data_IF_315593134619
#
_entry.id   IF_315593134619
#
_cell.length_a   1.000
_cell.length_b   1.000
_cell.length_c   1.000
_cell.angle_alpha   90.00
_cell.angle_beta   90.00
_cell.angle_gamma   90.00
#
_symmetry.space_group_name_H-M   'P 1'
#
loop_
_entity.id
_entity.type
_entity.pdbx_description
1 polymer ?
#
# COMPACT_ATOMS: atom_id res chain seq x y z
N UNK A 1 9.49 -14.37 -59.49
CA UNK A 1 10.06 -14.93 -57.59
C UNK A 1 10.41 -16.65 -57.54
N UNK A 2 11.63 -16.70 -59.10
CA UNK A 2 12.03 -18.27 -58.24
C UNK A 2 13.53 -19.06 -57.71
N UNK A 3 13.97 -17.85 -57.65
CA UNK A 3 15.45 -17.97 -57.30
C UNK A 3 16.33 -18.25 -55.95
N UNK A 4 14.64 -18.05 -54.78
CA UNK A 4 15.51 -18.01 -53.80
C UNK A 4 15.34 -19.73 -52.72
N UNK A 5 14.71 -20.35 -53.44
CA UNK A 5 14.37 -21.86 -53.13
C UNK A 5 15.99 -22.60 -53.25
N UNK A 6 16.44 -22.17 -53.88
CA UNK A 6 17.81 -23.25 -54.48
C UNK A 6 19.00 -23.05 -53.81
N UNK A 7 19.11 -21.88 -53.43
CA UNK A 7 20.26 -21.52 -52.25
C UNK A 7 20.34 -22.46 -50.83
N UNK A 8 19.30 -22.46 -50.19
CA UNK A 8 18.92 -22.89 -49.58
C UNK A 8 19.24 -24.43 -49.01
N UNK A 9 18.98 -25.17 -50.14
CA UNK A 9 19.21 -26.42 -50.32
C UNK A 9 20.54 -26.81 -50.85
N UNK A 10 21.20 -26.12 -51.06
CA UNK A 10 22.67 -25.95 -51.12
C UNK A 10 23.27 -25.75 -50.37
N UNK A 11 23.22 -25.14 -49.66
CA UNK A 11 23.77 -24.90 -47.86
C UNK A 11 23.66 -26.00 -46.85
N UNK A 12 22.10 -26.76 -47.02
CA UNK A 12 22.34 -27.79 -45.90
C UNK A 12 23.13 -28.85 -46.67
N UNK A 13 23.27 -29.41 -47.92
CA UNK A 13 23.71 -30.48 -48.47
C UNK A 13 25.78 -30.46 -47.98
N UNK A 14 25.64 -28.80 -47.85
CA UNK A 14 27.40 -28.24 -48.01
C UNK A 14 27.56 -28.44 -46.33
N UNK A 15 27.00 -28.16 -45.45
CA UNK A 15 26.98 -28.25 -43.95
C UNK A 15 26.86 -29.91 -43.63
N UNK A 16 25.82 -30.54 -44.05
CA UNK A 16 26.24 -31.95 -43.98
C UNK A 16 27.34 -33.24 -44.27
N UNK A 17 28.03 -32.43 -45.84
CA UNK A 17 29.35 -33.42 -45.81
C UNK A 17 30.29 -32.90 -44.92
N UNK A 18 30.11 -31.55 -44.54
CA UNK A 18 31.20 -31.04 -43.51
C UNK A 18 31.31 -31.57 -42.34
N UNK A 19 29.77 -32.06 -41.68
CA UNK A 19 29.77 -32.53 -40.63
C UNK A 19 30.16 -34.22 -40.63
N UNK A 20 29.97 -34.77 -41.66
CA UNK A 20 30.26 -36.02 -42.38
C UNK A 20 31.79 -36.45 -42.16
N UNK A 21 32.91 -35.56 -42.66
CA UNK A 21 34.00 -35.09 -42.63
C UNK A 21 34.73 -35.12 -41.47
N UNK A 22 34.06 -34.43 -40.42
CA UNK A 22 34.74 -34.10 -38.96
C UNK A 22 33.89 -34.48 -37.61
N UNK A 23 34.11 -35.63 -37.36
CA UNK A 23 33.44 -35.98 -36.22
C UNK A 23 33.49 -35.33 -35.12
N UNK A 24 34.73 -34.46 -35.07
CA UNK A 24 35.27 -33.71 -33.98
C UNK A 24 33.75 -32.61 -34.04
N UNK A 25 34.14 -31.32 -35.22
CA UNK A 25 32.94 -31.03 -35.58
C UNK A 25 31.78 -30.95 -34.77
N UNK A 26 30.86 -31.91 -35.58
CA UNK A 26 29.65 -32.51 -35.10
C UNK A 26 29.55 -32.57 -33.45
N UNK A 27 30.10 -32.59 -32.85
CA UNK A 27 30.24 -33.06 -31.19
C UNK A 27 30.13 -31.44 -31.00
N UNK A 28 30.93 -30.88 -30.86
CA UNK A 28 31.38 -29.71 -30.77
C UNK A 28 29.81 -28.87 -31.18
N UNK A 29 29.60 -28.57 -32.56
CA UNK A 29 28.13 -27.98 -32.98
C UNK A 29 26.80 -28.50 -32.21
N UNK A 30 26.88 -29.80 -31.70
CA UNK A 30 25.35 -30.40 -30.98
C UNK A 30 25.55 -29.98 -29.17
N UNK A 31 27.42 -29.77 -29.07
CA UNK A 31 27.26 -29.57 -27.35
C UNK A 31 26.86 -28.40 -27.26
N UNK A 32 27.47 -27.10 -28.19
CA UNK A 32 26.85 -25.95 -28.35
C UNK A 32 25.18 -25.67 -28.28
N UNK A 33 24.76 -26.13 -29.20
CA UNK A 33 23.21 -25.93 -29.35
C UNK A 33 22.10 -26.59 -27.85
N UNK A 34 23.05 -27.90 -27.63
CA UNK A 34 22.40 -28.42 -26.35
C UNK A 34 22.68 -27.51 -25.02
N UNK A 35 23.96 -26.20 -25.07
CA UNK A 35 23.83 -25.43 -23.79
C UNK A 35 23.15 -24.63 -23.99
N UNK A 36 22.79 -23.67 -24.58
CA UNK A 36 21.91 -22.91 -25.40
C UNK A 36 20.48 -23.30 -24.95
N UNK A 37 20.25 -24.28 -25.59
CA UNK A 37 18.40 -24.51 -25.14
C UNK A 37 18.35 -24.48 -23.44
N UNK A 38 19.79 -25.29 -22.70
CA UNK A 38 19.47 -25.41 -21.11
C UNK A 38 19.73 -23.89 -21.02
N UNK A 39 20.49 -23.03 -21.67
CA UNK A 39 20.21 -22.15 -21.02
C UNK A 39 18.95 -20.88 -21.20
N UNK A 40 18.03 -21.33 -22.22
CA UNK A 40 17.40 -20.86 -23.02
C UNK A 40 16.14 -21.32 -21.79
N UNK A 41 15.56 -22.46 -21.85
CA UNK A 41 14.80 -23.37 -20.49
C UNK A 41 15.07 -22.76 -19.54
N UNK A 42 15.84 -22.45 -18.57
CA UNK A 42 16.43 -22.13 -17.49
C UNK A 42 16.05 -20.63 -17.74
N UNK A 43 16.17 -19.41 -18.41
CA UNK A 43 15.67 -18.26 -18.89
C UNK A 43 14.16 -18.10 -18.74
N UNK A 44 13.60 -19.11 -19.18
CA UNK A 44 11.91 -18.61 -19.22
C UNK A 44 11.70 -19.15 -18.22
N UNK A 45 12.26 -20.36 -17.24
CA UNK A 45 11.65 -20.51 -16.21
C UNK A 45 12.23 -19.41 -14.66
N UNK A 46 12.95 -19.15 -14.73
CA UNK A 46 13.49 -17.84 -14.24
C UNK A 46 12.92 -16.68 -14.40
N UNK A 47 11.92 -16.47 -15.43
CA UNK A 47 11.38 -15.44 -15.80
C UNK A 47 10.01 -15.39 -15.01
N UNK A 48 9.73 -16.95 -15.17
CA UNK A 48 8.39 -17.39 -15.31
C UNK A 48 8.17 -17.40 -13.42
N UNK A 49 9.39 -17.64 -12.90
CA UNK A 49 9.06 -17.79 -11.09
C UNK A 49 9.35 -16.44 -10.33
N UNK A 50 10.28 -15.12 -11.47
CA UNK A 50 9.91 -14.13 -10.64
C UNK A 50 8.96 -13.55 -11.19
N UNK A 51 8.04 -13.50 -11.86
CA UNK A 51 6.90 -12.92 -12.20
C UNK A 51 5.98 -13.80 -11.02
N UNK A 52 5.97 -14.68 -10.60
CA UNK A 52 5.13 -15.44 -9.76
C UNK A 52 5.02 -14.90 -8.87
N UNK A 53 6.60 -14.89 -8.15
CA UNK A 53 7.12 -14.61 -6.71
C UNK A 53 6.67 -12.79 -6.64
N UNK A 54 6.90 -12.07 -7.72
CA UNK A 54 6.26 -10.55 -7.63
C UNK A 54 5.06 -10.66 -7.53
N UNK A 55 4.05 -11.19 -8.23
CA UNK A 55 2.31 -11.52 -8.31
C UNK A 55 2.28 -11.44 -6.84
N UNK A 56 2.78 -12.88 -6.04
CA UNK A 56 2.04 -12.91 -4.82
C UNK A 56 3.16 -12.32 -3.56
N UNK A 57 3.93 -11.35 -3.80
CA UNK A 57 4.67 -10.89 -3.01
C UNK A 57 3.60 -8.86 -2.94
N UNK A 58 3.12 -8.78 -4.28
CA UNK A 58 2.10 -7.76 -4.39
C UNK A 58 1.18 -8.07 -3.68
N UNK A 59 0.47 -9.19 -4.24
CA UNK A 59 -0.97 -9.42 -3.07
C UNK A 59 -0.89 -9.36 -1.62
N UNK A 60 0.48 -9.89 -1.06
CA UNK A 60 0.25 -10.21 0.18
C UNK A 60 0.75 -8.71 0.67
N UNK A 61 1.32 -7.90 0.09
CA UNK A 61 1.28 -6.63 0.84
C UNK A 61 0.43 -5.91 0.92
N UNK A 62 -0.50 -5.39 -0.13
CA UNK A 62 -1.63 -5.35 -0.83
C UNK A 62 -2.44 -5.23 0.26
N UNK A 63 -2.82 -7.01 0.72
CA UNK A 63 -3.57 -7.52 1.73
C UNK A 63 -2.99 -7.17 2.74
N UNK A 64 -2.15 -7.08 3.67
CA UNK A 64 -1.63 -6.10 4.78
C UNK A 64 -1.53 -4.96 4.86
N UNK A 65 -1.81 -4.03 3.67
CA UNK A 65 -1.73 -3.09 4.03
C UNK A 65 -3.13 -2.77 4.21
N UNK A 66 -4.44 -3.05 3.02
CA UNK A 66 -5.38 -3.55 3.63
C UNK A 66 -6.32 -3.52 5.14
N UNK A 67 -5.52 -4.82 5.35
CA UNK A 67 -6.15 -4.99 7.06
C UNK A 67 -5.53 -3.82 7.93
N UNK A 68 -4.08 -3.34 7.48
CA UNK A 68 -4.07 -2.29 8.65
C UNK A 68 -4.65 -1.15 8.43
N UNK A 69 -5.22 -0.69 6.96
CA UNK A 69 -6.02 0.15 6.98
C UNK A 69 -7.76 0.24 7.89
N UNK A 70 -8.07 -1.05 7.56
CA UNK A 70 -9.11 -1.43 7.93
C UNK A 70 -9.17 -1.31 9.42
N UNK A 71 -8.47 -2.33 9.90
CA UNK A 71 -8.21 -2.17 11.58
C UNK A 71 -7.87 -0.74 12.52
N UNK A 72 -7.60 0.38 11.67
CA UNK A 72 -7.26 1.67 12.20
C UNK A 72 -8.98 2.38 12.07
N UNK A 73 -9.79 1.88 10.44
CA UNK A 73 -10.82 2.74 10.49
C UNK A 73 -11.64 2.04 11.86
N UNK A 74 -11.85 0.43 11.85
CA UNK A 74 -12.56 0.27 13.06
C UNK A 74 -12.50 0.58 14.10
N UNK A 75 -11.32 0.85 14.47
CA UNK A 75 -10.82 1.69 15.86
C UNK A 75 -11.93 2.79 15.93
N UNK A 76 -11.34 3.79 14.94
CA UNK A 76 -11.79 4.71 14.87
C UNK A 76 -13.42 4.84 14.95
N UNK A 77 -13.74 4.44 14.55
CA UNK A 77 -15.60 3.94 14.31
C UNK A 77 -15.97 3.12 16.17
N UNK A 78 -15.02 2.53 16.35
CA UNK A 78 -15.80 1.97 17.29
C UNK A 78 -15.02 2.93 19.00
N UNK A 79 -14.27 3.35 18.82
CA UNK A 79 -13.61 4.83 19.74
C UNK A 79 -15.41 5.84 19.41
N UNK A 80 -15.76 6.24 18.47
CA UNK A 80 -16.59 7.39 18.17
C UNK A 80 -18.08 6.71 18.76
N UNK A 81 -18.27 5.91 18.00
CA UNK A 81 -19.71 4.92 19.16
C UNK A 81 -19.72 5.27 20.90
N UNK A 82 -18.53 4.71 21.20
CA UNK A 82 -18.10 5.15 22.28
C UNK A 82 -18.45 6.39 23.12
N UNK A 83 -17.74 7.41 22.38
CA UNK A 83 -18.04 8.52 22.76
C UNK A 83 -19.04 9.40 22.44
N UNK A 84 -19.91 9.06 21.50
CA UNK A 84 -21.08 9.75 21.03
C UNK A 84 -22.05 9.02 22.39
N UNK A 85 -21.77 8.29 22.64
CA UNK A 85 -22.94 8.04 24.10
C UNK A 85 -21.90 8.98 25.41
N UNK A 86 -21.03 8.67 25.14
CA UNK A 86 -20.22 9.75 26.68
C UNK A 86 -20.62 10.94 26.33
N UNK A 87 -20.68 11.42 25.38
CA UNK A 87 -20.87 12.94 24.87
C UNK A 87 -22.46 13.57 25.03
N UNK A 88 -23.39 12.17 24.79
CA UNK A 88 -24.75 12.35 24.97
C UNK A 88 -25.26 12.61 26.33
N UNK A 89 -24.82 11.86 27.06
CA UNK A 89 -25.02 12.19 28.59
C UNK A 89 -24.70 12.81 29.37
N UNK A 90 -23.47 14.18 28.75
CA UNK A 90 -22.98 15.53 29.76
C UNK A 90 -23.01 16.46 28.64
N UNK A 91 -24.58 16.10 27.63
CA UNK A 91 -24.53 17.91 26.89
C UNK A 91 -24.60 18.99 27.37
N UNK A 92 -24.89 19.06 28.70
CA UNK A 92 -25.27 20.08 29.90
C UNK A 92 -23.98 20.55 30.01
N UNK A 93 -22.71 19.84 29.86
CA UNK A 93 -21.61 19.85 30.83
C UNK A 93 -20.53 20.34 30.21
N UNK A 94 -20.67 21.55 29.66
CA UNK A 94 -19.84 22.35 28.10
C UNK A 94 -18.11 22.04 28.56
N UNK A 95 -17.54 22.60 30.28
CA UNK A 95 -16.82 22.91 30.52
C UNK A 95 -15.72 21.13 30.89
N UNK A 96 -16.58 20.59 30.70
CA UNK A 96 -16.22 18.89 30.87
C UNK A 96 -15.94 18.29 29.47
N UNK A 97 -16.44 18.64 28.49
CA UNK A 97 -15.80 18.39 26.96
C UNK A 97 -14.40 19.00 26.85
N UNK A 98 -13.96 20.20 27.65
CA UNK A 98 -12.56 20.32 26.87
C UNK A 98 -11.70 19.58 27.35
N UNK A 99 -12.06 19.06 28.86
CA UNK A 99 -11.08 18.11 29.51
C UNK A 99 -11.33 16.34 29.11
N UNK A 100 -12.70 15.84 28.42
CA UNK A 100 -12.85 14.35 28.01
C UNK A 100 -12.63 14.68 26.66
N UNK A 101 -12.11 15.68 25.58
CA UNK A 101 -11.08 16.00 24.40
C UNK A 101 -9.53 16.01 24.73
N UNK A 102 -9.35 16.48 25.99
CA UNK A 102 -8.10 16.24 26.27
C UNK A 102 -7.62 14.90 26.71
N UNK A 103 -8.40 14.21 27.19
CA UNK A 103 -8.09 12.94 27.33
C UNK A 103 -7.93 12.02 26.83
N UNK A 104 -9.68 12.30 26.10
CA UNK A 104 -9.55 11.04 24.31
C UNK A 104 -7.90 10.83 24.19
N UNK A 105 -7.33 12.23 23.46
CA UNK A 105 -6.22 12.62 22.65
C UNK A 105 -5.13 12.12 23.35
N UNK A 106 -4.79 12.59 25.11
CA UNK A 106 -3.61 12.20 25.67
C UNK A 106 -3.35 10.66 26.11
N UNK A 107 -4.46 9.74 26.09
CA UNK A 107 -4.49 8.47 25.81
C UNK A 107 -4.59 7.61 24.90
N UNK A 108 -4.80 8.11 23.58
CA UNK A 108 -4.91 7.34 22.28
C UNK A 108 -3.66 8.10 21.50
N UNK A 109 -2.52 7.41 21.85
CA UNK A 109 -1.40 8.19 20.83
C UNK A 109 -1.58 8.37 19.14
N UNK A 110 -2.37 7.27 18.60
CA UNK A 110 -2.88 7.20 17.33
C UNK A 110 -3.58 8.42 16.65
N UNK A 111 -4.22 9.46 18.02
CA UNK A 111 -5.48 10.30 17.00
C UNK A 111 -4.44 11.54 17.23
N UNK A 112 -4.41 12.36 16.42
CA UNK A 112 -3.81 13.94 16.63
C UNK A 112 -4.46 15.00 17.12
N UNK A 113 -5.76 14.67 17.11
CA UNK A 113 -6.63 15.54 17.77
C UNK A 113 -8.09 14.99 18.15
N UNK A 114 -8.79 15.45 18.54
CA UNK A 114 -9.95 15.51 19.21
C UNK A 114 -10.98 16.63 19.42
N UNK A 115 -12.41 16.73 18.64
CA UNK A 115 -13.18 17.68 18.91
C UNK A 115 -14.70 17.20 19.13
N UNK A 116 -15.54 17.86 19.76
CA UNK A 116 -17.29 18.01 20.06
C UNK A 116 -17.42 19.35 19.38
N UNK A 117 -18.80 19.49 18.25
CA UNK A 117 -18.86 20.01 17.52
C UNK A 117 -20.33 20.39 17.95
N UNK A 118 -20.72 21.34 18.63
CA UNK A 118 -22.42 21.13 19.05
C UNK A 118 -23.03 22.76 17.33
N UNK A 119 -24.46 22.07 17.89
CA UNK A 119 -25.33 23.19 16.99
C UNK A 119 -25.27 24.61 17.20
N UNK A 120 -25.33 25.74 16.57
CA UNK A 120 -25.18 26.62 16.82
C UNK A 120 -26.10 27.51 17.64
N UNK A 121 -25.67 28.29 18.71
CA UNK A 121 -26.61 28.54 19.60
C UNK A 121 -26.61 27.27 21.37
N UNK A 122 -26.20 26.47 21.18
CA UNK A 122 -26.14 26.02 21.92
C UNK A 122 -26.00 25.17 23.16
N UNK A 123 -24.75 26.34 23.16
CA UNK A 123 -24.13 26.89 24.27
C UNK A 123 -23.68 28.50 24.54
N UNK A 124 -24.74 29.26 24.39
CA UNK A 124 -24.51 30.41 23.76
C UNK A 124 -23.67 31.31 24.83
N UNK A 125 -23.75 30.85 26.17
CA UNK A 125 -22.19 31.38 26.97
C UNK A 125 -20.90 31.65 26.58
N UNK A 126 -20.76 30.22 25.56
CA UNK A 126 -19.59 30.01 24.68
C UNK A 126 -19.91 30.77 23.29
N UNK A 127 -20.30 31.60 22.79
CA UNK A 127 -21.07 32.15 21.85
C UNK A 127 -21.62 31.13 20.56
N UNK A 128 -21.31 31.62 19.30
CA UNK A 128 -22.23 31.00 18.12
C UNK A 128 -22.19 29.62 18.03
N UNK A 129 -20.87 29.56 18.04
CA UNK A 129 -20.19 27.87 17.56
C UNK A 129 -19.25 27.54 18.74
N UNK A 130 -19.63 26.79 19.42
CA UNK A 130 -19.56 25.81 20.57
C UNK A 130 -18.67 24.47 19.92
N UNK A 131 -17.08 24.23 20.34
CA UNK A 131 -16.26 23.45 19.86
C UNK A 131 -14.99 22.90 20.16
N UNK A 132 -15.35 22.77 21.98
CA UNK A 132 -13.82 22.14 22.22
C UNK A 132 -13.27 21.05 21.40
N UNK A 133 -11.86 21.13 21.24
CA UNK A 133 -10.88 20.86 20.30
C UNK A 133 -9.98 20.25 21.29
N UNK A 134 -9.34 19.77 20.94
CA UNK A 134 -8.01 18.97 22.04
C UNK A 134 -7.09 18.34 20.92
N UNK A 135 -5.69 18.84 20.83
CA UNK A 135 -4.43 18.40 19.63
C UNK A 135 -3.32 18.44 20.02
N UNK A 136 -2.21 17.61 19.70
CA UNK A 136 -1.13 17.16 19.77
C UNK A 136 -0.31 18.50 19.43
N UNK A 137 0.58 19.18 20.40
CA UNK A 137 1.44 20.20 19.72
C UNK A 137 3.08 19.66 19.81
N UNK A 138 3.35 18.92 18.91
CA UNK A 138 4.84 18.25 18.87
C UNK A 138 4.60 16.92 19.49
N UNK A 139 5.19 16.31 20.09
CA UNK A 139 5.62 15.05 20.91
C UNK A 139 4.85 14.87 22.04
N UNK A 140 4.97 15.86 23.08
CA UNK A 140 4.68 15.65 24.51
C UNK A 140 3.68 16.85 24.71
N UNK A 141 3.18 17.85 24.32
CA UNK A 141 1.86 18.53 24.52
C UNK A 141 0.77 18.37 23.67
N UNK A 142 -0.65 19.00 24.51
CA UNK A 142 -1.60 18.52 24.29
C UNK A 142 -2.51 20.10 24.49
N UNK A 143 -2.69 20.59 23.26
CA UNK A 143 -3.38 22.00 23.39
C UNK A 143 -4.92 21.82 23.63
N UNK A 144 -5.59 22.00 24.01
CA UNK A 144 -7.06 22.31 24.44
C UNK A 144 -7.75 23.59 24.34
N UNK A 145 -8.63 23.72 23.25
CA UNK A 145 -9.14 25.20 22.86
C UNK A 145 -10.50 25.26 22.35
N UNK A 146 -10.97 26.50 22.27
CA UNK A 146 -12.50 26.54 21.13
C UNK A 146 -12.30 26.72 20.28
N UNK A 147 -12.95 25.79 19.00
CA UNK A 147 -12.15 25.49 17.84
C UNK A 147 -13.01 27.03 17.27
N UNK A 148 -12.96 27.69 16.42
CA UNK A 148 -13.48 28.35 15.56
C UNK A 148 -12.47 30.32 16.02
N UNK A 149 -11.64 29.95 16.76
CA UNK A 149 -10.58 31.18 17.73
C UNK A 149 -9.25 31.23 16.74
N UNK A 150 -9.33 30.02 15.51
CA UNK A 150 -8.41 29.93 14.94
C UNK A 150 -8.18 30.52 13.72
N UNK A 151 -8.84 31.24 13.38
CA UNK A 151 -9.21 31.93 11.32
C UNK A 151 -9.50 30.20 10.58
N UNK A 152 -10.36 29.42 10.90
CA UNK A 152 -11.06 28.39 10.34
C UNK A 152 -11.81 28.99 9.89
N UNK A 153 -11.97 29.91 9.49
CA UNK A 153 -13.05 30.97 8.80
C UNK A 153 -13.77 29.96 6.88
#
# INVERSE_FOLDING_TARGET
MENMGNTRMGWWRRLRSIMKANTSLTVIISAVILLEMMVGVMFVSAQNFIQKTMEQMVEAEMSATYLSIHNKLTNVEVLLDNMSWVVGESLDEPEWMFDFTHQTVKNNSMYWGCGVAFAPDYHPEYGEFFMPYSVHRGQDSIISMQGGDNGYD
#
